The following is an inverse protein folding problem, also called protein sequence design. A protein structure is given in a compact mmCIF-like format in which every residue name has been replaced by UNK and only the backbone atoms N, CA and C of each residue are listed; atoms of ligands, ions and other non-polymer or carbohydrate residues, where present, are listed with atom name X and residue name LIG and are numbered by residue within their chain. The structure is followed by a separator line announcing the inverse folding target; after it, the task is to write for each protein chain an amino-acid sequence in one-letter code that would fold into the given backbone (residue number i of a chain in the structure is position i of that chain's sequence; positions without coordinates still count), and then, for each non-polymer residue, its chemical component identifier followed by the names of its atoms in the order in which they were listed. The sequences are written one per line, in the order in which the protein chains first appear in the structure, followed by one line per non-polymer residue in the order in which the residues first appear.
data_IF_847339312581
#
_entry.id   IF_847339312581
#
_cell.length_a   1.000
_cell.length_b   1.000
_cell.length_c   1.000
_cell.angle_alpha   90.00
_cell.angle_beta   90.00
_cell.angle_gamma   90.00
#
_symmetry.space_group_name_H-M   'P 1'
#
loop_
_entity.id
_entity.type
_entity.pdbx_description
1 polymer ?
#
# COMPACT_ATOMS: atom_id res chain seq x y z
N UNK A 1 45.26 22.94 47.87
CA UNK A 1 44.99 22.44 46.50
C UNK A 1 45.56 21.39 46.54
N UNK A 2 43.84 20.52 46.78
CA UNK A 2 43.63 19.26 47.07
C UNK A 2 42.95 18.33 46.21
N UNK A 3 43.49 17.87 45.25
CA UNK A 3 42.91 16.37 44.72
C UNK A 3 41.85 15.25 45.02
N UNK A 4 40.57 15.27 44.55
CA UNK A 4 40.07 13.94 44.79
C UNK A 4 39.80 13.74 43.14
N UNK A 5 40.29 12.36 42.98
CA UNK A 5 39.90 11.00 41.94
C UNK A 5 38.86 10.52 42.71
N UNK A 6 37.97 9.90 42.06
CA UNK A 6 37.11 8.78 42.67
C UNK A 6 36.85 8.20 41.68
N UNK A 7 37.12 7.12 42.38
CA UNK A 7 37.56 5.34 41.22
C UNK A 7 36.05 4.80 41.41
N UNK A 8 35.78 4.50 40.42
CA UNK A 8 34.49 3.25 40.37
C UNK A 8 34.68 2.22 39.73
N UNK A 9 35.19 1.53 40.42
CA UNK A 9 34.83 -0.26 40.07
C UNK A 9 33.67 -0.79 40.56
N UNK A 10 32.78 -1.21 39.46
CA UNK A 10 31.85 -1.78 39.43
C UNK A 10 31.28 -3.18 38.74
N UNK A 11 31.78 -4.29 39.77
CA UNK A 11 31.50 -5.54 38.67
C UNK A 11 29.97 -6.05 39.09
N UNK A 12 29.39 -6.61 38.06
CA UNK A 12 28.20 -6.82 37.67
C UNK A 12 28.67 -8.55 37.14
N UNK A 13 27.64 -9.41 38.21
CA UNK A 13 27.96 -10.72 38.20
C UNK A 13 27.32 -11.20 36.70
N UNK A 14 27.24 -12.66 36.20
CA UNK A 14 26.56 -13.51 35.42
C UNK A 14 25.19 -13.93 35.74
N UNK A 15 24.78 -13.76 35.00
CA UNK A 15 23.71 -14.96 35.07
C UNK A 15 23.29 -15.80 33.66
N UNK A 16 23.85 -16.78 33.78
CA UNK A 16 23.69 -18.40 33.36
C UNK A 16 22.18 -18.59 33.63
N UNK A 17 20.98 -18.31 32.37
CA UNK A 17 19.80 -18.88 32.56
C UNK A 17 19.84 -20.13 31.79
N UNK A 18 19.21 -21.50 32.29
CA UNK A 18 18.95 -22.57 31.59
C UNK A 18 18.10 -22.36 30.29
N UNK A 19 18.27 -23.00 29.52
CA UNK A 19 17.15 -23.61 28.33
C UNK A 19 17.38 -24.70 28.43
N UNK A 20 16.23 -25.16 28.96
CA UNK A 20 15.20 -26.61 28.83
C UNK A 20 15.29 -27.16 27.72
N UNK A 21 16.20 -28.15 27.36
CA UNK A 21 15.20 -29.38 26.15
C UNK A 21 13.51 -29.20 26.30
N UNK A 22 13.13 -28.97 25.32
CA UNK A 22 12.17 -29.54 24.27
C UNK A 22 12.18 -30.73 23.23
N UNK A 23 12.43 -31.70 23.93
CA UNK A 23 12.20 -33.03 22.70
C UNK A 23 10.54 -32.74 21.77
N UNK A 24 11.17 -32.89 20.39
CA UNK A 24 9.93 -33.11 19.34
C UNK A 24 10.53 -34.68 18.70
N UNK A 25 10.26 -35.70 19.13
CA UNK A 25 10.10 -36.86 18.63
C UNK A 25 9.04 -36.75 17.22
N UNK A 26 9.76 -36.81 16.00
CA UNK A 26 9.16 -38.21 14.98
C UNK A 26 7.80 -38.19 14.75
N UNK A 27 7.04 -37.77 14.11
CA UNK A 27 6.17 -38.57 12.88
C UNK A 27 6.38 -38.31 11.59
N UNK A 28 7.03 -39.23 10.55
CA UNK A 28 6.55 -39.90 8.95
C UNK A 28 5.82 -40.90 9.04
N UNK A 29 5.45 -41.28 8.43
CA UNK A 29 5.21 -40.83 6.72
C UNK A 29 4.10 -41.30 6.00
N UNK A 30 3.53 -41.35 4.73
CA UNK A 30 2.82 -41.10 4.36
C UNK A 30 2.19 -40.58 3.30
N UNK A 31 2.39 -40.29 2.45
CA UNK A 31 1.31 -39.99 0.92
C UNK A 31 0.92 -40.46 0.16
N UNK A 32 0.65 -41.77 -0.02
CA UNK A 32 0.63 -42.47 -1.49
C UNK A 32 -1.28 -42.26 -1.60
N UNK A 33 -0.80 -41.52 -2.41
CA UNK A 33 -2.43 -41.43 -3.39
C UNK A 33 -2.01 -40.96 -4.46
N UNK A 34 -1.55 -41.92 -5.31
CA UNK A 34 -2.17 -42.24 -7.09
C UNK A 34 -3.35 -41.40 -7.50
N UNK A 35 -2.82 -40.48 -8.66
CA UNK A 35 -4.01 -39.86 -9.58
C UNK A 35 -3.45 -40.26 -10.99
N UNK A 36 -3.62 -41.12 -11.90
CA UNK A 36 -3.37 -41.58 -12.84
C UNK A 36 -4.60 -42.29 -13.62
N UNK A 37 -5.61 -41.90 -13.94
CA UNK A 37 -6.55 -42.04 -14.85
C UNK A 37 -7.49 -41.18 -15.41
N UNK A 38 -8.80 -40.63 -16.56
CA UNK A 38 -8.14 -41.08 -17.74
C UNK A 38 -8.12 -39.90 -18.68
N UNK A 39 -7.62 -39.97 -19.50
CA UNK A 39 -7.60 -39.48 -21.10
C UNK A 39 -8.39 -40.38 -22.16
N UNK A 40 -9.45 -40.36 -22.71
CA UNK A 40 -10.17 -40.46 -23.72
C UNK A 40 -11.82 -39.94 -24.02
N UNK A 41 -12.02 -39.08 -24.59
CA UNK A 41 -12.93 -39.28 -25.61
C UNK A 41 -13.24 -37.53 -26.39
N UNK A 42 -13.02 -38.08 -27.39
CA UNK A 42 -13.78 -37.11 -28.27
C UNK A 42 -15.34 -36.79 -28.19
N UNK A 43 -16.13 -35.81 -28.47
CA UNK A 43 -17.15 -35.47 -29.22
C UNK A 43 -17.92 -34.14 -29.33
N UNK A 44 -17.60 -33.58 -30.88
CA UNK A 44 -18.24 -32.57 -30.88
C UNK A 44 -19.80 -32.77 -31.28
N UNK A 45 -20.46 -31.99 -30.76
CA UNK A 45 -21.57 -31.67 -31.85
C UNK A 45 -21.70 -30.05 -32.30
N UNK A 46 -21.19 -29.56 -33.81
CA UNK A 46 -21.74 -28.78 -33.88
C UNK A 46 -23.67 -28.28 -34.35
N UNK A 47 -23.91 -27.36 -33.86
CA UNK A 47 -24.81 -26.63 -34.58
C UNK A 47 -25.00 -25.13 -33.53
N UNK A 48 -25.42 -24.15 -34.15
CA UNK A 48 -26.56 -23.69 -34.49
C UNK A 48 -27.22 -22.66 -33.07
N UNK A 49 -27.05 -21.14 -33.12
CA UNK A 49 -27.90 -19.91 -33.31
C UNK A 49 -28.94 -19.68 -32.23
N UNK A 50 -28.32 -18.55 -31.53
CA UNK A 50 -29.45 -17.77 -31.39
C UNK A 50 -28.12 -16.70 -30.82
N UNK A 51 -28.44 -15.26 -31.79
CA UNK A 51 -27.56 -13.71 -31.22
C UNK A 51 -28.92 -13.72 -30.53
N UNK A 52 -28.14 -13.51 -29.01
CA UNK A 52 -28.72 -12.74 -28.26
C UNK A 52 -27.78 -11.50 -28.07
N UNK A 53 -28.27 -10.52 -28.31
CA UNK A 53 -28.06 -9.16 -28.33
C UNK A 53 -28.19 -8.42 -27.03
N UNK A 54 -27.44 -8.97 -25.74
CA UNK A 54 -27.34 -8.72 -24.81
C UNK A 54 -26.82 -7.06 -24.84
N UNK A 55 -27.77 -5.78 -24.76
CA UNK A 55 -27.78 -4.58 -24.97
C UNK A 55 -27.27 -5.16 -23.38
N UNK A 56 -26.02 -4.87 -22.82
CA UNK A 56 -25.30 -4.29 -21.57
C UNK A 56 -25.48 -3.08 -21.60
N UNK A 57 -26.16 -2.75 -21.06
CA UNK A 57 -26.24 -0.82 -20.84
C UNK A 57 -25.25 -1.01 -20.21
N UNK A 58 -24.09 0.02 -20.11
CA UNK A 58 -22.76 0.46 -19.56
C UNK A 58 -23.45 1.34 -19.18
N UNK A 59 -23.80 1.45 -17.72
CA UNK A 59 -24.48 2.21 -16.82
C UNK A 59 -22.77 2.88 -16.80
N UNK A 60 -22.82 4.25 -15.97
CA UNK A 60 -21.77 5.30 -16.00
C UNK A 60 -20.70 4.88 -15.66
N UNK A 61 -19.86 5.04 -16.28
CA UNK A 61 -18.51 5.24 -16.63
C UNK A 61 -18.24 6.41 -16.15
N UNK A 62 -18.40 6.41 -14.92
CA UNK A 62 -17.78 7.87 -14.19
C UNK A 62 -16.60 8.43 -14.27
N UNK A 63 -16.57 9.28 -15.20
CA UNK A 63 -15.37 10.15 -15.45
C UNK A 63 -14.74 10.87 -14.09
N UNK A 64 -13.75 10.33 -13.69
CA UNK A 64 -12.82 10.75 -12.46
C UNK A 64 -11.98 12.23 -13.20
N UNK A 65 -12.78 13.18 -12.38
CA UNK A 65 -11.85 14.60 -12.43
C UNK A 65 -11.50 14.53 -13.90
N UNK A 66 -11.87 15.06 -14.81
CA UNK A 66 -11.60 16.26 -16.13
C UNK A 66 -10.52 15.39 -17.01
N UNK A 67 -9.68 14.11 -16.91
CA UNK A 67 -8.90 13.50 -17.15
C UNK A 67 -9.42 12.96 -18.37
N UNK A 68 -9.05 12.71 -19.62
CA UNK A 68 -9.71 12.45 -20.44
C UNK A 68 -9.02 10.84 -20.70
N UNK A 69 -10.02 9.71 -20.28
CA UNK A 69 -9.98 8.26 -20.93
C UNK A 69 -9.43 7.80 -18.81
N UNK A 70 -9.72 8.14 -18.16
CA UNK A 70 -9.49 7.88 -16.89
C UNK A 70 -10.32 7.23 -16.25
N UNK A 71 -10.82 6.31 -15.48
CA UNK A 71 -12.18 5.36 -15.23
C UNK A 71 -11.88 5.30 -13.64
N UNK A 72 -12.92 5.17 -12.26
CA UNK A 72 -12.34 4.45 -11.37
C UNK A 72 -11.31 2.91 -11.64
N UNK A 73 -10.46 2.83 -10.96
CA UNK A 73 -10.23 1.66 -10.58
C UNK A 73 -10.90 0.71 -9.91
N UNK A 74 -11.72 -0.64 -10.29
CA UNK A 74 -11.85 -1.44 -9.50
C UNK A 74 -11.11 -2.77 -9.30
N UNK A 75 -9.64 -2.36 -9.13
CA UNK A 75 -8.31 -3.62 -9.38
C UNK A 75 -7.02 -2.88 -9.16
N UNK A 76 -5.91 -3.49 -8.29
CA UNK A 76 -4.78 -3.06 -8.28
C UNK A 76 -4.14 -2.56 -9.98
N UNK A 77 -4.58 -4.01 -10.82
CA UNK A 77 -3.89 -3.44 -11.98
C UNK A 77 -4.15 -2.48 -12.90
N UNK A 78 -5.06 -2.37 -12.82
CA UNK A 78 -6.08 -1.04 -13.39
C UNK A 78 -5.72 0.04 -12.91
N UNK A 79 -5.32 0.09 -11.86
CA UNK A 79 -4.95 1.54 -11.05
C UNK A 79 -3.67 1.61 -11.44
N UNK A 80 -2.24 0.60 -11.47
CA UNK A 80 -1.25 0.44 -12.05
C UNK A 80 -1.05 0.95 -13.26
N UNK A 81 -2.25 0.22 -14.23
CA UNK A 81 -2.06 0.31 -15.83
C UNK A 81 -2.26 2.04 -16.11
N UNK A 82 -3.65 2.65 -15.09
CA UNK A 82 -3.79 4.01 -15.17
C UNK A 82 -2.51 4.90 -14.61
N UNK A 83 -2.04 4.92 -13.40
CA UNK A 83 -0.63 5.17 -13.22
C UNK A 83 0.24 4.88 -13.97
N UNK A 84 0.85 4.39 -14.37
CA UNK A 84 1.56 4.27 -15.53
C UNK A 84 1.47 5.35 -16.70
N UNK A 85 0.47 6.15 -16.83
CA UNK A 85 -0.05 6.72 -18.15
C UNK A 85 -0.12 8.46 -17.95
N UNK A 86 -0.20 8.38 -16.30
CA UNK A 86 -0.68 9.87 -15.86
C UNK A 86 0.97 10.24 -14.51
N UNK A 87 1.42 9.89 -14.42
CA UNK A 87 2.08 9.47 -12.98
C UNK A 87 3.73 10.65 -13.62
N UNK A 88 4.20 10.65 -14.85
CA UNK A 88 5.21 11.75 -15.39
C UNK A 88 4.71 12.99 -15.12
N UNK A 89 2.99 13.42 -14.83
CA UNK A 89 2.44 14.86 -14.76
C UNK A 89 2.10 14.40 -13.49
N UNK A 90 2.96 15.19 -12.11
CA UNK A 90 2.27 14.96 -10.84
C UNK A 90 0.89 15.58 -10.48
N UNK A 91 0.50 17.02 -11.71
CA UNK A 91 -0.48 17.98 -10.81
C UNK A 91 -1.48 16.88 -12.04
N UNK A 92 -1.67 16.32 -12.77
CA UNK A 92 -2.98 15.19 -13.52
C UNK A 92 -2.82 14.04 -12.28
N UNK A 93 -1.46 13.63 -11.99
CA UNK A 93 -1.68 12.44 -11.16
C UNK A 93 -2.38 12.62 -10.15
N UNK A 94 -2.18 13.78 -9.69
CA UNK A 94 -3.06 14.16 -8.06
C UNK A 94 -4.36 14.37 -8.38
N UNK A 95 -4.92 15.79 -9.65
CA UNK A 95 -6.11 15.05 -9.72
C UNK A 95 -6.99 14.06 -10.02
N UNK A 96 -6.06 13.37 -10.23
CA UNK A 96 -6.79 11.66 -10.72
C UNK A 96 -7.27 10.90 -9.20
N UNK A 97 -6.14 11.08 -8.26
CA UNK A 97 -6.01 10.60 -6.94
C UNK A 97 -7.20 11.02 -6.36
N UNK A 98 -7.32 12.47 -6.29
CA UNK A 98 -8.56 13.09 -5.59
C UNK A 98 -9.47 12.89 -6.00
N UNK A 99 -9.92 12.52 -7.23
CA UNK A 99 -10.98 11.88 -7.57
C UNK A 99 -11.59 10.74 -7.33
N UNK A 100 -10.60 9.58 -6.79
CA UNK A 100 -11.06 8.43 -5.92
C UNK A 100 -11.47 8.73 -4.85
N UNK A 101 -12.22 7.69 -4.54
CA UNK A 101 -12.69 7.46 -2.95
C UNK A 101 -11.78 6.96 -1.94
N UNK A 102 -12.44 7.31 -0.66
CA UNK A 102 -11.18 6.78 0.26
C UNK A 102 -11.22 4.69 0.09
N UNK A 103 -12.38 4.29 -0.14
CA UNK A 103 -13.05 3.06 -0.32
C UNK A 103 -12.43 2.41 -1.37
N UNK A 104 -11.95 3.23 -2.63
CA UNK A 104 -11.54 2.49 -3.67
C UNK A 104 -10.21 2.15 -3.11
N UNK A 105 -9.33 3.35 -2.75
CA UNK A 105 -7.78 2.76 -1.99
C UNK A 105 -7.67 1.77 -0.90
N UNK A 106 -9.19 1.50 -0.24
CA UNK A 106 -8.56 0.21 0.58
C UNK A 106 -9.56 -1.01 -0.16
N UNK A 107 -10.54 -0.93 -1.25
CA UNK A 107 -10.15 -2.17 -2.08
C UNK A 107 -9.20 -2.59 -2.74
N UNK A 108 -8.45 -1.68 -3.37
CA UNK A 108 -7.16 -1.95 -4.06
C UNK A 108 -5.85 -2.26 -3.50
N UNK A 109 -5.63 -1.96 -2.19
CA UNK A 109 -4.28 -1.88 -1.37
C UNK A 109 -4.64 -2.65 -0.20
N UNK A 110 -5.87 -3.40 0.04
CA UNK A 110 -6.25 -3.86 1.51
C UNK A 110 -6.18 -5.60 1.41
N UNK A 111 -6.38 -6.28 0.50
CA UNK A 111 -6.75 -7.95 0.56
C UNK A 111 -5.32 -8.26 -0.20
N UNK A 112 -4.60 -8.06 -1.34
CA UNK A 112 -3.57 -8.34 -2.24
C UNK A 112 -2.30 -7.42 -2.90
N UNK A 113 -3.05 -6.14 -2.49
CA UNK A 113 -2.18 -4.99 -3.43
C UNK A 113 -1.05 -4.41 -2.71
N UNK A 114 -0.23 -5.23 -3.18
CA UNK A 114 1.42 -5.01 -3.46
C UNK A 114 1.68 -3.47 -3.60
N UNK A 115 1.33 -2.37 -2.34
CA UNK A 115 2.02 -0.90 -2.82
C UNK A 115 3.27 -1.04 -3.06
N UNK A 116 4.08 -1.19 -4.24
CA UNK A 116 5.43 -0.64 -4.67
C UNK A 116 5.94 0.71 -4.31
N UNK A 117 7.44 0.45 -4.09
CA UNK A 117 8.05 1.71 -3.52
C UNK A 117 7.81 2.48 -4.52
N UNK A 118 7.97 2.39 -5.49
CA UNK A 118 7.77 3.65 -6.60
C UNK A 118 6.32 4.44 -6.92
N UNK A 119 5.64 3.45 -6.93
CA UNK A 119 3.85 4.00 -6.87
C UNK A 119 3.54 5.06 -5.51
N UNK A 120 4.21 4.21 -4.66
CA UNK A 120 4.29 4.96 -3.56
C UNK A 120 4.95 6.72 -3.46
N UNK A 121 5.94 5.92 -3.68
CA UNK A 121 7.12 7.77 -4.09
C UNK A 121 6.21 8.72 -4.89
N UNK A 122 5.72 7.74 -5.95
CA UNK A 122 5.25 8.85 -7.29
C UNK A 122 3.39 9.50 -6.31
N UNK A 123 2.91 8.59 -5.71
CA UNK A 123 1.59 9.26 -4.84
C UNK A 123 2.16 10.46 -4.04
N UNK A 124 3.29 10.06 -2.96
CA UNK A 124 3.47 11.26 -2.08
C UNK A 124 4.30 12.37 -2.49
N UNK A 125 4.78 12.24 -3.87
CA UNK A 125 4.99 13.34 -4.78
C UNK A 125 4.41 14.24 -5.15
N UNK A 126 3.01 13.56 -5.67
CA UNK A 126 1.74 14.26 -6.42
C UNK A 126 1.10 14.82 -5.08
N UNK A 127 1.03 14.27 -3.97
CA UNK A 127 0.17 15.24 -2.56
C UNK A 127 0.52 16.57 -2.20
N UNK A 128 2.33 16.67 -2.59
CA UNK A 128 2.38 18.03 -2.46
C UNK A 128 2.48 18.91 -2.97
N UNK A 129 1.50 18.79 -4.08
CA UNK A 129 1.01 19.63 -5.35
C UNK A 129 -0.44 19.88 -4.82
N UNK A 130 -0.66 19.20 -4.20
CA UNK A 130 -2.49 19.29 -4.03
C UNK A 130 -2.62 19.56 -2.18
N UNK A 131 -2.05 19.92 -1.59
CA UNK A 131 -1.83 19.81 -0.17
C UNK A 131 -2.46 21.62 0.25
N UNK A 132 -1.97 22.50 -0.87
CA UNK A 132 -2.07 23.40 -0.27
C UNK A 132 -3.83 23.90 -0.82
N UNK A 133 -4.21 22.89 -1.80
CA UNK A 133 -5.64 23.27 -2.39
C UNK A 133 -6.66 22.57 -2.15
N UNK A 134 -6.22 20.74 -1.26
CA UNK A 134 -6.92 20.18 -0.34
C UNK A 134 -6.42 19.68 0.46
N UNK A 135 -5.93 20.01 1.33
CA UNK A 135 -5.44 19.21 2.53
C UNK A 135 -6.22 17.89 2.94
N UNK A 136 -7.34 18.11 3.07
CA UNK A 136 -8.31 17.12 3.97
C UNK A 136 -8.47 15.69 3.05
N UNK A 137 -8.24 16.26 1.65
CA UNK A 137 -8.00 14.85 0.44
C UNK A 137 -6.25 14.36 0.78
N UNK A 138 -5.41 15.18 0.83
CA UNK A 138 -4.50 14.67 0.73
C UNK A 138 -4.28 13.26 2.15
N UNK A 139 -4.68 14.28 2.98
CA UNK A 139 -5.15 13.10 4.63
C UNK A 139 -5.78 11.71 4.43
N UNK A 140 -6.75 11.90 3.65
CA UNK A 140 -8.25 11.07 3.49
C UNK A 140 -7.00 9.91 2.89
N UNK A 141 -5.78 10.65 1.37
CA UNK A 141 -5.14 9.57 0.78
C UNK A 141 -4.36 8.73 1.75
N UNK A 142 -3.86 9.52 2.42
CA UNK A 142 -2.41 9.10 3.54
C UNK A 142 -3.09 8.04 4.50
N UNK A 143 -4.34 7.98 4.86
CA UNK A 143 -5.04 7.16 6.28
C UNK A 143 -5.66 5.98 5.11
N UNK A 144 -5.53 6.10 3.61
CA UNK A 144 -6.06 4.86 3.19
C UNK A 144 -4.67 3.72 2.31
N UNK A 145 -3.78 4.64 2.43
CA UNK A 145 -2.31 4.40 1.54
C UNK A 145 -2.13 3.48 3.15
N UNK A 146 -2.16 3.97 3.97
CA UNK A 146 -1.70 2.96 5.44
C UNK A 146 -2.35 1.71 5.73
N UNK A 147 -3.35 1.41 5.82
CA UNK A 147 -4.38 0.25 5.21
C UNK A 147 -3.48 -0.59 3.93
N UNK A 148 -2.52 -0.26 3.53
CA UNK A 148 -2.14 -1.01 2.48
C UNK A 148 -1.25 -2.27 3.32
N UNK A 149 -1.14 -3.31 2.61
CA UNK A 149 -0.52 -4.17 3.19
C UNK A 149 1.10 -3.95 2.87
N UNK A 150 2.22 -4.24 3.32
CA UNK A 150 3.02 -3.79 4.00
C UNK A 150 3.48 -2.60 3.73
N UNK A 151 2.71 -1.40 4.04
CA UNK A 151 3.11 -0.50 3.96
C UNK A 151 4.46 0.37 4.92
N UNK A 152 4.72 -0.33 5.89
CA UNK A 152 6.45 -0.32 6.52
C UNK A 152 7.06 -0.48 5.85
N UNK A 153 7.46 -1.64 5.48
CA UNK A 153 8.29 -2.06 4.32
C UNK A 153 8.42 -1.38 3.68
N UNK A 154 7.51 -0.94 2.45
CA UNK A 154 7.31 0.30 1.53
C UNK A 154 7.83 1.74 1.73
N UNK A 155 7.69 2.02 2.41
CA UNK A 155 8.03 3.40 3.01
C UNK A 155 9.44 3.55 3.67
N UNK A 156 10.01 1.92 3.98
CA UNK A 156 11.70 2.05 3.69
C UNK A 156 11.87 2.51 2.77
N UNK A 157 11.62 1.84 1.80
CA UNK A 157 12.27 1.68 0.26
C UNK A 157 11.62 3.04 -0.83
N UNK A 158 11.15 4.01 -0.09
CA UNK A 158 11.13 4.95 -1.19
C UNK A 158 11.81 6.32 -1.27
N UNK A 159 11.95 7.19 -2.27
CA UNK A 159 13.05 7.73 -3.10
C UNK A 159 13.24 8.88 -1.87
N UNK A 160 14.65 9.43 -1.92
CA UNK A 160 14.87 10.42 -1.38
C UNK A 160 14.21 11.99 -1.46
N UNK A 161 13.70 11.79 -2.34
CA UNK A 161 12.95 12.86 -3.20
C UNK A 161 11.80 12.56 -2.43
N UNK A 162 10.91 11.59 -2.32
CA UNK A 162 9.52 11.23 -1.54
C UNK A 162 9.77 11.27 -0.20
N UNK A 163 10.75 10.97 0.45
CA UNK A 163 11.07 11.63 2.07
C UNK A 163 10.98 13.08 2.12
N UNK A 164 11.61 13.57 1.49
CA UNK A 164 11.93 15.11 1.37
C UNK A 164 10.18 15.85 1.16
N UNK A 165 9.54 15.09 0.37
CA UNK A 165 8.66 15.50 -0.30
C UNK A 165 7.31 15.35 1.19
N UNK A 166 7.78 14.06 1.66
CA UNK A 166 6.96 13.74 2.68
C UNK A 166 7.13 14.64 4.01
N UNK A 167 8.10 14.82 4.28
CA UNK A 167 8.78 16.00 5.33
C UNK A 167 7.69 16.89 5.13
N UNK A 168 8.03 17.84 4.01
CA UNK A 168 7.17 19.21 3.58
C UNK A 168 6.06 18.62 3.69
N UNK A 169 5.39 18.16 3.50
CA UNK A 169 3.78 17.50 3.40
C UNK A 169 3.37 17.81 4.41
N UNK A 170 3.82 16.57 5.58
CA UNK A 170 3.64 16.65 7.17
C UNK A 170 3.86 17.86 6.95
N UNK A 171 4.89 18.71 7.39
CA UNK A 171 4.94 20.07 8.14
C UNK A 171 3.47 20.73 7.49
N UNK A 172 2.75 21.20 6.50
CA UNK A 172 1.50 21.81 5.59
C UNK A 172 0.89 21.05 6.55
N UNK A 173 0.66 19.42 6.19
CA UNK A 173 -0.84 19.40 7.10
C UNK A 173 -0.97 19.88 8.37
N UNK A 174 0.25 19.78 9.28
CA UNK A 174 0.31 19.96 11.04
C UNK A 174 -0.52 21.94 11.26
N UNK A 175 -0.18 22.26 9.91
CA UNK A 175 -0.39 24.08 10.24
C UNK A 175 -1.84 24.20 9.83
N UNK A 176 -2.87 23.25 9.10
CA UNK A 176 -3.77 23.44 8.66
C UNK A 176 -4.65 22.43 9.76
N UNK A 177 -5.08 23.66 10.61
CA UNK A 177 -5.74 23.88 11.90
C UNK A 177 -6.81 23.14 12.41
N UNK A 178 -7.46 22.16 11.44
CA UNK A 178 -8.62 21.26 11.73
C UNK A 178 -8.59 19.70 11.67
N UNK A 179 -7.43 19.24 11.02
CA UNK A 179 -7.05 18.09 10.69
C UNK A 179 -6.12 17.64 12.13
N UNK A 180 -6.78 16.25 12.29
CA UNK A 180 -6.40 15.20 13.09
C UNK A 180 -4.92 15.05 13.56
N UNK A 181 -4.52 16.17 14.49
CA UNK A 181 -3.10 16.20 14.82
C UNK A 181 -2.68 14.73 14.79
N UNK A 182 -3.30 13.87 15.95
CA UNK A 182 -2.68 12.39 15.95
C UNK A 182 -3.05 11.05 14.78
N UNK A 183 -4.02 11.57 13.86
CA UNK A 183 -3.85 10.91 12.17
C UNK A 183 -2.19 11.41 11.81
N UNK A 184 -2.57 12.62 11.63
CA UNK A 184 -1.04 13.18 11.34
C UNK A 184 0.03 12.53 11.62
N UNK A 185 0.30 12.28 13.06
CA UNK A 185 1.41 12.18 13.90
C UNK A 185 1.44 10.42 13.57
N UNK A 186 0.73 10.08 13.52
CA UNK A 186 0.44 8.16 13.09
C UNK A 186 1.37 8.19 12.06
N UNK A 187 0.73 9.01 10.63
CA UNK A 187 1.00 8.77 9.44
C UNK A 187 2.98 8.83 9.28
N UNK A 188 3.02 10.21 10.08
CA UNK A 188 4.25 10.49 9.82
C UNK A 188 5.56 9.84 10.75
N UNK A 189 4.96 9.13 11.85
CA UNK A 189 5.72 7.64 12.89
C UNK A 189 5.97 6.70 11.48
N UNK A 190 5.27 6.72 10.35
CA UNK A 190 5.31 5.12 9.36
C UNK A 190 6.59 5.83 8.33
N UNK A 191 6.50 7.10 7.78
CA UNK A 191 7.61 7.37 7.01
C UNK A 191 9.05 8.44 7.52
N UNK A 192 8.77 8.10 8.98
CA UNK A 192 10.10 8.78 9.71
C UNK A 192 10.94 7.52 10.51
N UNK A 193 10.46 6.31 10.23
CA UNK A 193 11.41 4.83 10.88
C UNK A 193 12.19 4.45 9.84
#
# INVERSE_FOLDING_TARGET
RSEQRINFKGACSGSQSNITEQKRNAINPQINDTAANQRLAMKHPSSSSKRAATHSNHEGVEKISGIRGTTQPGTHYEFHKQTLRIRSDKKQFFDYLRGLDKEVFRSIFKPEGSLDADLLSAILLSLQFGVNDCPEKCLSILEALSTAGRIEITAMMISEEAVKATGALFEKLRGVTALESEAVARMQALYDS
#
